data_IF_509125901018
#
_entry.id   IF_509125901018
#
_cell.length_a   1.000
_cell.length_b   1.000
_cell.length_c   1.000
_cell.angle_alpha   90.00
_cell.angle_beta   90.00
_cell.angle_gamma   90.00
#
_symmetry.space_group_name_H-M   'P 1'
#
loop_
_entity.id
_entity.type
_entity.pdbx_description
1 polymer ?
#
# COMPACT_ATOMS: atom_id res chain seq x y z
N UNK A 1 8.08 32.93 14.20
CA UNK A 1 8.21 31.17 14.67
C UNK A 1 7.67 30.97 13.07
N UNK A 2 7.57 30.33 11.90
CA UNK A 2 6.91 30.46 10.72
C UNK A 2 6.80 28.94 10.59
N UNK A 3 5.60 28.52 10.42
CA UNK A 3 5.47 27.25 9.87
C UNK A 3 5.67 26.87 8.60
N UNK A 4 6.58 25.56 8.06
CA UNK A 4 6.47 25.83 6.66
C UNK A 4 5.44 25.05 6.21
N UNK A 5 5.48 26.01 4.80
CA UNK A 5 4.31 26.08 3.92
C UNK A 5 4.08 24.56 3.40
N UNK A 6 2.90 24.32 2.79
CA UNK A 6 2.20 22.98 2.12
C UNK A 6 3.11 23.09 1.01
N UNK A 7 3.86 21.62 1.18
CA UNK A 7 4.55 20.76 0.28
C UNK A 7 3.56 20.62 -1.59
N UNK A 8 3.36 21.58 -2.20
CA UNK A 8 2.82 21.98 -3.05
C UNK A 8 3.76 21.67 -4.39
N UNK A 9 4.35 20.72 -4.16
CA UNK A 9 5.42 19.93 -4.97
C UNK A 9 4.26 19.59 -6.20
N UNK A 10 4.20 19.76 -7.27
CA UNK A 10 3.89 18.86 -8.51
C UNK A 10 4.11 17.41 -8.76
N UNK A 11 3.51 16.84 -7.66
CA UNK A 11 3.16 14.99 -7.88
C UNK A 11 3.90 14.69 -9.66
N UNK A 12 5.21 14.78 -9.93
CA UNK A 12 5.24 14.08 -11.71
C UNK A 12 4.28 12.34 -11.38
N UNK A 13 3.38 12.70 -12.55
CA UNK A 13 2.64 11.63 -13.35
C UNK A 13 3.27 10.75 -14.04
N UNK A 14 4.09 9.70 -13.37
CA UNK A 14 4.62 9.01 -14.58
C UNK A 14 3.90 8.14 -15.10
N UNK A 15 3.31 8.84 -16.34
CA UNK A 15 2.24 7.89 -17.67
C UNK A 15 2.74 6.33 -17.75
N UNK A 16 3.27 5.75 -16.96
CA UNK A 16 3.61 4.54 -17.90
C UNK A 16 2.52 3.46 -17.08
N UNK A 17 1.87 3.07 -18.01
CA UNK A 17 1.01 2.02 -17.59
C UNK A 17 1.24 1.20 -16.60
N UNK A 18 0.33 0.45 -15.86
CA UNK A 18 0.28 -0.76 -14.42
C UNK A 18 -0.31 -1.69 -14.88
N UNK A 19 0.51 -2.99 -14.76
CA UNK A 19 -0.24 -4.45 -15.37
C UNK A 19 -1.00 -4.69 -14.41
N UNK A 20 -1.41 -4.11 -12.98
CA UNK A 20 -2.02 -4.77 -11.82
C UNK A 20 -2.50 -3.64 -10.99
N UNK A 21 -3.18 -3.18 -10.26
CA UNK A 21 -3.87 -2.31 -9.72
C UNK A 21 -4.24 -3.48 -8.33
N UNK A 22 -3.92 -3.54 -7.37
CA UNK A 22 -4.56 -4.02 -5.78
C UNK A 22 -5.03 -3.18 -4.90
N UNK A 23 -6.27 -3.24 -4.88
CA UNK A 23 -6.95 -2.32 -3.61
C UNK A 23 -7.03 -3.30 -2.22
N UNK A 24 -6.35 -2.78 -1.02
CA UNK A 24 -5.95 -3.60 0.09
C UNK A 24 -4.82 -4.09 0.37
N UNK A 25 -4.16 -3.62 1.59
CA UNK A 25 -2.76 -4.54 1.91
C UNK A 25 -3.02 -4.88 2.75
N UNK A 26 -4.11 -5.89 2.78
CA UNK A 26 -4.37 -7.02 3.64
C UNK A 26 -3.65 -8.21 3.60
N UNK A 27 -3.55 -9.30 3.94
CA UNK A 27 -3.06 -10.86 3.66
C UNK A 27 -3.22 -11.28 1.73
N UNK A 28 -4.41 -11.11 1.40
CA UNK A 28 -4.23 -11.59 0.03
C UNK A 28 -3.75 -10.21 -0.80
N UNK A 29 -3.98 -9.24 -0.30
CA UNK A 29 -3.65 -7.99 -1.10
C UNK A 29 -2.10 -7.52 -1.65
N UNK A 30 -1.52 -8.11 -0.36
CA UNK A 30 0.22 -7.78 0.01
C UNK A 30 0.65 -9.50 -1.03
N UNK A 31 0.14 -10.48 -0.41
CA UNK A 31 1.15 -12.00 -1.89
C UNK A 31 0.54 -11.72 -3.12
N UNK A 32 -1.19 -10.73 -3.65
CA UNK A 32 -1.22 -10.57 -4.86
C UNK A 32 -0.20 -9.60 -5.35
N UNK A 33 -0.15 -8.76 -4.92
CA UNK A 33 0.67 -7.65 -5.27
C UNK A 33 1.97 -8.36 -5.74
N UNK A 34 2.90 -8.80 -4.43
CA UNK A 34 3.85 -9.33 -4.51
C UNK A 34 4.11 -10.46 -5.57
N UNK A 35 3.04 -11.21 -5.76
CA UNK A 35 3.58 -12.34 -6.44
C UNK A 35 3.60 -11.80 -8.04
N UNK A 36 2.43 -11.08 -8.22
CA UNK A 36 2.36 -9.86 -9.88
C UNK A 36 3.62 -9.44 -9.66
N UNK A 37 4.27 -8.58 -8.62
CA UNK A 37 5.56 -7.84 -8.85
C UNK A 37 7.01 -8.84 -9.10
N UNK A 38 6.95 -10.00 -8.62
CA UNK A 38 8.06 -10.89 -8.63
C UNK A 38 7.92 -11.88 -10.32
N UNK A 39 6.66 -11.73 -10.89
CA UNK A 39 6.36 -11.85 -12.09
C UNK A 39 6.44 -10.97 -13.25
N UNK A 40 7.11 -9.86 -12.77
CA UNK A 40 8.18 -8.94 -13.69
C UNK A 40 6.44 -7.52 -14.08
N UNK A 41 5.61 -8.03 -13.10
CA UNK A 41 4.19 -6.81 -13.73
C UNK A 41 4.61 -5.75 -12.58
N UNK A 42 4.46 -4.16 -13.52
CA UNK A 42 3.95 -3.29 -12.71
C UNK A 42 2.99 -3.06 -11.62
N UNK A 43 3.09 -3.18 -10.55
CA UNK A 43 1.53 -3.31 -10.05
C UNK A 43 1.51 -1.85 -9.08
N UNK A 44 0.53 -1.50 -9.06
CA UNK A 44 0.47 -0.48 -7.71
C UNK A 44 -0.78 -1.21 -6.36
N UNK A 45 -0.32 -1.10 -5.38
CA UNK A 45 -1.34 -1.18 -4.17
C UNK A 45 -2.04 -0.40 -3.31
N UNK A 46 -3.33 -0.17 -3.15
CA UNK A 46 -3.26 0.89 -2.60
C UNK A 46 -4.46 0.78 -1.50
N UNK A 47 -3.72 1.27 -0.53
CA UNK A 47 -4.15 1.29 1.32
C UNK A 47 -4.51 2.50 1.33
N UNK A 48 -5.71 2.77 2.24
CA UNK A 48 -6.45 3.58 2.88
C UNK A 48 -5.67 4.04 4.31
N UNK A 49 -5.89 3.15 5.21
CA UNK A 49 -4.94 3.20 6.33
C UNK A 49 -3.42 3.44 6.04
N UNK A 50 -2.87 4.15 7.29
CA UNK A 50 -1.41 4.76 7.08
C UNK A 50 -0.96 3.45 7.38
N UNK A 51 -1.12 2.19 7.73
CA UNK A 51 -0.69 1.07 7.75
C UNK A 51 -0.43 -0.27 6.98
N UNK A 52 0.06 -0.92 6.25
CA UNK A 52 -0.06 -2.02 5.43
C UNK A 52 -0.17 -3.42 6.49
N UNK A 53 -0.85 -4.35 5.99
CA UNK A 53 -1.47 -5.62 6.43
C UNK A 53 -2.40 -5.64 6.79
N UNK A 54 -3.25 -4.56 6.46
CA UNK A 54 -4.84 -4.60 6.83
C UNK A 54 -5.27 -5.16 8.00
N UNK A 55 -6.73 -6.08 8.83
CA UNK A 55 -6.80 -6.50 9.54
C UNK A 55 -5.93 -7.13 10.13
N UNK A 56 -5.87 -8.38 9.23
CA UNK A 56 -4.88 -9.86 10.05
C UNK A 56 -3.62 -9.08 10.91
N UNK A 57 -3.02 -7.89 10.33
CA UNK A 57 -1.76 -7.47 11.39
C UNK A 57 -1.90 -6.05 12.28
N UNK A 58 -3.41 -5.60 12.06
CA UNK A 58 -3.19 -4.16 12.99
C UNK A 58 -4.59 -4.31 13.52
N UNK A 59 -5.30 -5.86 13.30
CA UNK A 59 -6.73 -5.86 14.42
C UNK A 59 -7.26 -6.92 14.44
N UNK A 60 -6.58 -7.52 13.55
CA UNK A 60 -7.27 -9.18 14.05
C UNK A 60 -6.62 -9.85 14.38
N UNK A 61 -5.66 -11.19 13.80
CA UNK A 61 -5.42 -12.29 14.19
C UNK A 61 -4.10 -12.11 14.74
N UNK A 62 -3.12 -11.06 14.88
CA UNK A 62 -1.68 -11.01 15.30
C UNK A 62 -2.10 -10.26 16.71
N UNK A 63 -2.83 -8.94 16.81
CA UNK A 63 -3.17 -8.42 17.72
C UNK A 63 -4.16 -9.58 18.90
N UNK A 64 -4.96 -10.31 18.34
CA UNK A 64 -5.55 -11.49 19.08
C UNK A 64 -5.38 -12.23 19.64
N UNK A 65 -3.89 -13.01 18.99
CA UNK A 65 -2.71 -14.07 19.37
C UNK A 65 -1.58 -13.68 20.56
N UNK A 66 -1.47 -12.23 20.55
CA UNK A 66 -0.22 -11.59 21.37
C UNK A 66 -0.47 -11.70 23.03
N UNK A 67 -1.77 -11.31 23.32
CA UNK A 67 -2.63 -11.86 24.53
C UNK A 67 -2.22 -13.26 24.78
#
# INVERSE_FOLDING_TARGET
MQLPAPLERPVRVNRRPYDLIVIGSGPAGEKGAGTAALLGKRVALIERDPYLGGASVNTGTVPSKTL
#
